data_IF_876284400015
#
_entry.id   IF_876284400015
#
_cell.length_a   1.000
_cell.length_b   1.000
_cell.length_c   1.000
_cell.angle_alpha   90.00
_cell.angle_beta   90.00
_cell.angle_gamma   90.00
#
_symmetry.space_group_name_H-M   'P 1'
#
loop_
_entity.id
_entity.type
_entity.pdbx_description
1 polymer ?
#
# COMPACT_ATOMS: atom_id res chain seq x y z
N UNK A 1 -12.81 -25.97 -82.44
CA UNK A 1 -13.61 -25.04 -81.66
C UNK A 1 -13.77 -24.27 -80.49
N UNK A 2 -12.69 -23.46 -80.11
CA UNK A 2 -12.70 -21.72 -79.70
C UNK A 2 -14.36 -21.99 -78.88
N UNK A 3 -13.92 -21.41 -77.71
CA UNK A 3 -13.83 -19.98 -76.77
C UNK A 3 -13.16 -20.01 -75.24
N UNK A 4 -12.41 -19.05 -75.23
CA UNK A 4 -11.95 -17.96 -74.07
C UNK A 4 -13.46 -17.64 -73.53
N UNK A 5 -13.76 -17.38 -72.25
CA UNK A 5 -14.25 -16.27 -71.42
C UNK A 5 -13.07 -16.28 -69.64
N UNK A 6 -12.64 -15.51 -69.49
CA UNK A 6 -11.72 -14.53 -69.17
C UNK A 6 -12.33 -14.27 -67.14
N UNK A 7 -11.37 -13.92 -66.99
CA UNK A 7 -11.49 -13.70 -65.65
C UNK A 7 -11.79 -12.47 -65.47
N UNK A 8 -12.56 -12.87 -63.81
CA UNK A 8 -13.00 -11.21 -62.96
C UNK A 8 -12.35 -11.79 -61.30
N UNK A 9 -11.57 -10.90 -61.38
CA UNK A 9 -10.49 -11.12 -60.28
C UNK A 9 -11.32 -10.27 -59.02
N UNK A 10 -11.60 -10.97 -58.03
CA UNK A 10 -12.01 -9.96 -56.32
C UNK A 10 -10.72 -9.67 -56.06
N UNK A 11 -10.47 -8.44 -56.24
CA UNK A 11 -9.49 -7.19 -55.14
C UNK A 11 -9.74 -7.84 -54.41
N UNK A 12 -9.76 -8.60 -52.89
CA UNK A 12 -10.15 -8.06 -51.64
C UNK A 12 -9.33 -6.81 -51.02
N UNK A 13 -10.34 -5.78 -51.07
CA UNK A 13 -9.63 -4.74 -50.27
C UNK A 13 -9.60 -4.97 -49.13
N UNK A 14 -7.88 -5.09 -48.65
CA UNK A 14 -7.41 -5.18 -47.54
C UNK A 14 -7.78 -3.46 -46.60
N UNK A 15 -8.63 -3.50 -45.94
CA UNK A 15 -8.98 -2.31 -45.35
C UNK A 15 -8.19 -2.43 -44.44
N UNK A 16 -7.25 -1.69 -43.62
CA UNK A 16 -6.51 -1.45 -43.26
C UNK A 16 -6.73 -0.10 -42.31
N UNK A 17 -7.22 -0.66 -41.12
CA UNK A 17 -7.72 0.15 -39.85
C UNK A 17 -6.31 0.38 -39.30
N UNK A 18 -5.57 1.82 -39.59
CA UNK A 18 -4.18 2.46 -38.55
C UNK A 18 -5.28 3.07 -37.34
N UNK A 19 -5.41 1.86 -36.41
CA UNK A 19 -5.77 2.59 -35.27
C UNK A 19 -4.72 3.14 -34.31
N UNK A 20 -4.61 4.61 -34.81
CA UNK A 20 -3.75 5.56 -33.97
C UNK A 20 -3.80 5.40 -32.47
N UNK A 21 -3.10 4.40 -31.57
CA UNK A 21 -3.44 4.46 -30.34
C UNK A 21 -2.52 5.57 -29.74
N UNK A 22 -3.11 6.68 -29.75
CA UNK A 22 -2.80 7.91 -29.04
C UNK A 22 -2.24 6.95 -27.41
N UNK A 23 -1.11 7.32 -27.41
CA UNK A 23 -0.13 7.15 -25.99
C UNK A 23 -1.25 8.08 -24.98
N UNK A 24 -2.31 7.77 -24.78
CA UNK A 24 -2.70 8.23 -23.24
C UNK A 24 -1.63 8.24 -22.45
N UNK A 25 -0.94 8.80 -21.60
CA UNK A 25 -0.23 8.40 -20.52
C UNK A 25 -1.87 8.53 -19.22
N UNK A 26 -1.60 7.34 -18.71
CA UNK A 26 -2.62 6.57 -17.86
C UNK A 26 -2.03 7.91 -17.22
N UNK A 27 -3.47 8.75 -16.90
CA UNK A 27 -4.11 9.60 -15.47
C UNK A 27 -3.91 9.15 -14.85
N UNK A 28 -3.40 9.27 -13.65
CA UNK A 28 -3.34 8.28 -12.22
C UNK A 28 -5.01 8.47 -11.94
N UNK A 29 -5.58 7.59 -12.06
CA UNK A 29 -7.47 7.96 -11.53
C UNK A 29 -7.24 8.68 -9.70
N UNK A 30 -8.14 9.98 -9.76
CA UNK A 30 -8.20 10.43 -8.67
C UNK A 30 -9.21 9.93 -7.70
N UNK A 31 -9.21 8.50 -8.00
CA UNK A 31 -9.64 7.65 -7.38
C UNK A 31 -8.80 7.32 -5.73
N UNK A 32 -9.53 7.76 -4.18
CA UNK A 32 -8.78 6.87 -3.06
C UNK A 32 -8.04 5.71 -2.94
N UNK A 33 -6.67 6.10 -3.04
CA UNK A 33 -6.11 5.20 -2.97
C UNK A 33 -5.48 5.14 -1.61
N UNK A 34 -5.90 3.59 -0.56
CA UNK A 34 -5.76 3.60 0.51
C UNK A 34 -4.21 3.62 0.97
N UNK A 35 -3.54 3.55 0.06
CA UNK A 35 -2.15 3.84 0.57
C UNK A 35 -1.63 5.39 0.29
N UNK A 36 -2.30 6.28 -0.16
CA UNK A 36 -1.96 7.68 -0.35
C UNK A 36 -2.48 8.39 1.41
N UNK A 37 -3.84 7.78 1.07
CA UNK A 37 -5.09 8.75 1.99
C UNK A 37 -4.75 8.45 3.50
N UNK A 38 -4.30 7.57 3.77
CA UNK A 38 -4.01 6.50 5.06
C UNK A 38 -2.85 7.17 5.11
N UNK A 39 -2.00 7.80 4.65
CA UNK A 39 -0.90 8.59 4.52
C UNK A 39 -1.31 9.51 5.50
N UNK A 40 -1.88 10.26 4.37
CA UNK A 40 -2.27 11.89 4.73
C UNK A 40 -2.93 11.60 5.84
N UNK A 41 -4.15 11.05 5.97
CA UNK A 41 -4.45 10.69 7.47
C UNK A 41 -3.64 10.66 8.38
N UNK A 42 -2.70 9.94 8.24
CA UNK A 42 -1.20 10.07 9.78
C UNK A 42 -0.48 11.04 9.54
N UNK A 43 -0.05 11.69 8.42
CA UNK A 43 0.87 12.69 8.54
C UNK A 43 -0.19 13.71 9.21
N UNK A 44 -1.47 14.26 8.90
CA UNK A 44 -1.92 15.22 9.68
C UNK A 44 -1.98 14.93 11.03
N UNK A 45 -2.37 13.54 11.21
CA UNK A 45 -2.32 13.47 12.66
C UNK A 45 -1.05 13.73 14.18
N UNK A 46 -0.02 13.34 12.82
CA UNK A 46 1.30 13.40 13.05
C UNK A 46 1.67 14.64 13.58
N UNK A 47 1.39 15.75 12.80
CA UNK A 47 1.78 16.76 12.38
C UNK A 47 1.42 18.41 13.33
N UNK A 48 -0.24 17.70 13.64
CA UNK A 48 -1.26 18.19 14.29
C UNK A 48 -1.62 17.83 15.65
N UNK A 49 -1.18 16.51 16.56
CA UNK A 49 -1.35 15.72 17.73
C UNK A 49 0.05 16.09 18.10
N UNK A 50 0.19 15.54 19.40
CA UNK A 50 1.07 15.83 20.55
C UNK A 50 2.50 14.64 20.05
N UNK A 51 1.92 14.48 19.15
CA UNK A 51 3.00 12.68 18.90
C UNK A 51 4.48 12.92 18.88
N UNK A 52 4.66 14.00 17.67
CA UNK A 52 6.37 14.40 18.29
C UNK A 52 6.61 15.11 18.94
N UNK A 53 6.26 16.03 19.93
CA UNK A 53 6.37 16.36 20.85
C UNK A 53 6.52 14.90 22.25
N UNK A 54 5.11 14.12 22.18
CA UNK A 54 5.80 13.10 23.25
C UNK A 54 7.15 12.36 22.60
N UNK A 55 7.00 11.77 21.12
CA UNK A 55 8.38 11.18 20.79
C UNK A 55 9.83 11.99 21.96
N UNK A 56 9.94 13.57 21.28
CA UNK A 56 11.20 14.07 21.68
C UNK A 56 11.35 14.47 22.91
N UNK A 57 10.28 14.27 23.80
CA UNK A 57 10.50 14.33 25.43
C UNK A 57 10.38 12.65 25.66
N UNK A 58 10.64 11.32 25.55
CA UNK A 58 10.65 10.18 25.49
C UNK A 58 11.90 10.03 25.24
N UNK A 59 12.22 10.68 24.04
CA UNK A 59 13.63 10.26 23.56
C UNK A 59 14.86 11.05 24.20
N UNK A 60 14.43 12.06 25.28
CA UNK A 60 15.79 13.37 25.79
C UNK A 60 16.06 14.31 24.80
N UNK A 61 14.79 14.61 23.54
CA UNK A 61 15.17 15.80 22.66
C UNK A 61 16.69 14.99 21.68
N UNK A 62 16.94 13.85 21.77
CA UNK A 62 17.61 13.47 20.67
C UNK A 62 17.37 12.62 19.43
N UNK A 63 15.73 12.25 19.34
CA UNK A 63 15.16 11.61 18.61
C UNK A 63 13.42 12.37 18.10
N UNK A 64 13.04 12.25 17.24
CA UNK A 64 11.28 13.54 17.23
C UNK A 64 10.95 12.15 15.57
N UNK A 65 9.84 12.40 15.13
CA UNK A 65 9.32 12.03 13.88
C UNK A 65 10.42 12.46 12.44
N UNK A 66 11.22 13.59 12.39
CA UNK A 66 11.50 13.91 11.50
C UNK A 66 13.04 13.33 11.89
N UNK A 67 13.54 12.80 12.53
CA UNK A 67 15.25 12.37 12.49
C UNK A 67 15.26 10.97 11.47
N UNK A 68 16.35 11.20 10.94
CA UNK A 68 16.58 10.08 9.81
C UNK A 68 16.82 8.68 10.85
N UNK A 69 16.65 7.77 10.21
CA UNK A 69 17.04 6.41 10.62
C UNK A 69 17.23 5.30 9.68
N UNK A 70 18.23 5.00 9.94
CA UNK A 70 18.98 3.73 9.05
C UNK A 70 18.33 2.10 8.59
N UNK A 71 17.96 2.03 7.84
CA UNK A 71 18.19 0.82 7.73
C UNK A 71 19.04 -0.26 7.09
N UNK A 72 19.76 -1.55 7.37
CA UNK A 72 20.36 -1.85 6.70
C UNK A 72 19.75 -3.24 5.95
N UNK A 73 19.51 -3.39 5.12
CA UNK A 73 18.98 -4.01 4.00
C UNK A 73 19.73 -5.40 3.86
N UNK A 74 20.89 -5.83 4.01
CA UNK A 74 21.73 -7.11 4.64
C UNK A 74 21.28 -7.45 5.67
N UNK A 75 20.58 -6.87 6.75
CA UNK A 75 20.37 -7.74 7.50
C UNK A 75 19.12 -8.19 7.51
N UNK A 76 18.48 -7.76 6.57
CA UNK A 76 16.73 -8.03 6.60
C UNK A 76 16.74 -9.71 6.04
N UNK A 77 15.93 -10.49 6.81
CA UNK A 77 15.41 -11.76 5.54
C UNK A 77 14.92 -11.87 4.55
N UNK A 78 15.33 -12.49 3.74
CA UNK A 78 14.52 -11.92 1.83
C UNK A 78 13.31 -12.15 1.64
N UNK A 79 12.61 -12.62 2.30
CA UNK A 79 11.08 -12.21 2.62
C UNK A 79 10.92 -10.71 2.75
N UNK A 80 10.89 -10.32 3.92
CA UNK A 80 10.98 -8.99 4.49
C UNK A 80 11.80 -7.72 3.59
N UNK A 81 12.95 -8.23 3.10
CA UNK A 81 13.17 -7.48 1.66
C UNK A 81 12.79 -7.26 0.44
N UNK A 82 12.25 -8.46 0.00
CA UNK A 82 11.22 -8.07 -0.95
C UNK A 82 10.55 -7.22 -1.27
N UNK A 83 9.54 -7.27 0.37
CA UNK A 83 8.28 -6.75 0.33
C UNK A 83 8.76 -5.03 0.53
N UNK A 84 9.47 -4.72 1.34
CA UNK A 84 10.13 -3.65 1.42
C UNK A 84 10.65 -3.03 0.12
N UNK A 85 11.53 -3.32 -0.92
CA UNK A 85 11.60 -3.43 -2.26
C UNK A 85 10.11 -2.93 -2.91
N UNK A 86 9.44 -3.80 -2.81
CA UNK A 86 7.81 -3.91 -3.58
C UNK A 86 7.05 -2.73 -2.96
N UNK A 87 7.35 -2.28 -1.66
CA UNK A 87 6.89 -1.02 -1.16
C UNK A 87 7.47 0.37 -1.59
N UNK A 88 8.63 0.19 -1.34
CA UNK A 88 9.67 1.34 -2.00
C UNK A 88 8.94 2.11 -3.59
N UNK A 89 9.03 0.77 -4.55
CA UNK A 89 9.31 0.81 -5.64
C UNK A 89 7.17 1.50 -5.94
N UNK A 90 6.62 0.96 -5.28
CA UNK A 90 5.24 1.30 -4.89
C UNK A 90 4.48 2.49 -4.65
N UNK A 91 5.67 3.18 -3.52
CA UNK A 91 5.12 4.35 -3.00
C UNK A 91 5.22 5.54 -3.84
N UNK A 92 4.23 6.24 -4.02
CA UNK A 92 4.24 7.36 -4.34
C UNK A 92 5.88 8.41 -4.61
N UNK A 93 6.14 9.69 -5.24
CA UNK A 93 7.04 10.20 -4.90
C UNK A 93 6.82 11.16 -3.84
N UNK A 94 5.44 12.03 -3.99
CA UNK A 94 4.93 13.14 -3.50
C UNK A 94 4.48 13.09 -1.85
N UNK A 95 4.21 11.37 -1.26
CA UNK A 95 4.07 10.84 -0.15
C UNK A 95 5.26 11.50 0.94
N UNK A 96 6.52 11.54 0.02
CA UNK A 96 7.66 11.00 1.07
C UNK A 96 8.04 9.46 2.11
N UNK A 97 7.20 8.84 1.62
CA UNK A 97 7.71 7.22 1.87
C UNK A 97 8.79 6.79 1.04
N UNK A 98 9.50 7.37 0.40
CA UNK A 98 10.50 6.26 -0.62
C UNK A 98 11.93 6.96 0.44
N UNK A 99 12.58 5.97 0.65
CA UNK A 99 13.76 6.41 1.54
C UNK A 99 15.03 6.27 0.32
N UNK A 100 15.87 7.73 1.19
CA UNK A 100 17.36 7.51 0.27
C UNK A 100 18.30 6.68 0.54
N UNK A 101 19.18 6.21 -0.36
CA UNK A 101 19.76 5.22 -0.35
C UNK A 101 19.07 4.18 -1.23
N UNK A 102 19.81 2.67 -0.64
CA UNK A 102 19.20 1.19 -0.65
C UNK A 102 20.47 0.87 -1.67
N UNK A 103 20.72 -0.40 -2.15
CA UNK A 103 21.13 -1.45 -3.25
C UNK A 103 20.94 -0.70 -4.05
N UNK A 104 22.38 -0.53 -5.05
CA UNK A 104 22.18 0.18 -6.43
C UNK A 104 21.63 1.71 -6.25
N UNK A 105 21.52 2.35 -5.17
CA UNK A 105 21.00 3.53 -5.61
C UNK A 105 22.26 4.73 -5.63
N UNK A 106 23.89 4.29 -5.10
CA UNK A 106 24.56 4.98 -4.80
C UNK A 106 25.33 4.62 -6.01
N UNK A 107 25.72 5.79 -7.20
CA UNK A 107 26.18 5.27 -8.48
C UNK A 107 28.06 5.36 -8.12
N UNK A 108 28.58 4.52 -9.03
CA UNK A 108 29.99 4.12 -9.01
C UNK A 108 30.59 5.31 -9.69
N UNK A 109 31.78 5.60 -9.47
CA UNK A 109 32.34 6.53 -10.72
C UNK A 109 32.60 6.05 -11.65
N UNK A 110 32.60 6.96 -12.68
CA UNK A 110 32.59 8.51 -13.01
C UNK A 110 31.16 9.34 -12.79
N UNK A 111 30.33 8.62 -11.77
CA UNK A 111 28.92 9.50 -11.96
C UNK A 111 29.04 10.84 -11.70
N UNK A 112 28.14 12.45 -11.98
CA UNK A 112 28.22 13.36 -12.24
C UNK A 112 27.80 13.12 -10.50
N UNK A 113 28.60 15.01 -9.93
CA UNK A 113 28.06 14.90 -8.52
C UNK A 113 26.69 15.11 -8.13
N UNK A 114 25.90 15.59 -8.97
CA UNK A 114 24.26 15.81 -8.69
C UNK A 114 23.46 14.18 -8.35
N UNK A 115 23.81 12.97 -8.82
CA UNK A 115 23.87 11.81 -9.16
C UNK A 115 23.70 10.97 -7.29
N UNK A 116 24.78 11.96 -6.61
CA UNK A 116 25.02 11.71 -5.37
C UNK A 116 24.58 12.01 -4.29
N UNK A 117 23.50 12.98 -4.53
CA UNK A 117 23.33 13.44 -3.80
C UNK A 117 21.77 12.64 -2.99
N UNK A 118 21.06 11.71 -3.53
CA UNK A 118 20.46 10.54 -2.90
C UNK A 118 20.66 9.30 -2.55
N UNK A 119 22.43 9.46 -2.65
CA UNK A 119 23.09 8.11 -2.03
C UNK A 119 23.49 8.95 -0.52
N UNK A 120 22.94 7.51 0.19
CA UNK A 120 23.32 7.15 1.91
C UNK A 120 24.54 6.45 1.61
N UNK A 121 25.49 6.21 2.75
CA UNK A 121 26.26 5.54 3.58
C UNK A 121 26.05 3.83 2.71
N UNK A 122 26.64 3.68 1.81
CA UNK A 122 26.85 2.14 1.07
C UNK A 122 25.51 1.74 0.48
N UNK A 123 25.00 0.81 0.78
CA UNK A 123 23.59 0.66 0.66
C UNK A 123 22.53 0.37 1.32
N UNK A 124 22.79 1.06 2.37
CA UNK A 124 21.78 1.73 3.80
C UNK A 124 20.75 2.32 3.32
N UNK A 125 19.24 2.18 3.97
CA UNK A 125 18.24 2.97 3.45
C UNK A 125 18.03 3.73 4.33
N UNK A 126 17.63 5.32 4.08
CA UNK A 126 17.55 6.27 5.35
C UNK A 126 16.23 6.80 5.01
N UNK A 127 15.14 6.93 6.27
CA UNK A 127 13.92 7.98 6.24
C UNK A 127 14.16 8.13 7.25
N UNK A 128 12.93 9.49 7.16
CA UNK A 128 12.74 9.85 8.54
C UNK A 128 12.13 9.03 9.52
N UNK A 129 11.76 8.90 10.69
CA UNK A 129 10.70 8.46 11.54
C UNK A 129 9.35 8.43 11.02
N UNK A 130 8.86 9.65 10.53
CA UNK A 130 7.41 9.66 9.84
C UNK A 130 7.52 8.71 8.34
N UNK A 131 8.68 8.74 7.77
CA UNK A 131 8.65 8.25 6.58
C UNK A 131 8.78 6.82 6.77
N UNK A 132 9.59 6.43 7.56
CA UNK A 132 9.55 4.65 7.83
C UNK A 132 7.74 4.23 7.82
N UNK A 133 7.26 4.93 8.56
CA UNK A 133 5.77 5.08 9.18
C UNK A 133 4.82 4.92 8.16
N UNK A 134 5.22 6.05 7.16
CA UNK A 134 4.32 6.18 5.65
C UNK A 134 4.44 5.48 4.19
N UNK A 135 6.21 4.58 5.19
CA UNK A 135 6.53 3.47 3.86
C UNK A 135 5.66 1.89 4.61
N UNK A 136 5.93 1.93 5.91
CA UNK A 136 4.54 1.10 6.20
C UNK A 136 3.18 0.95 5.85
N UNK A 137 2.45 2.11 5.36
CA UNK A 137 1.43 2.38 5.08
C UNK A 137 0.95 1.65 3.93
N UNK A 138 2.26 1.64 3.37
CA UNK A 138 2.09 1.88 1.80
C UNK A 138 2.44 0.17 1.86
N UNK A 139 3.44 -0.67 2.58
CA UNK A 139 3.57 -1.87 2.41
C UNK A 139 2.67 -2.71 2.83
N UNK A 140 1.34 -2.58 3.40
CA UNK A 140 0.59 -3.03 3.97
C UNK A 140 -0.47 -3.42 2.83
N UNK A 141 -0.41 -2.39 1.53
CA UNK A 141 -1.34 -2.66 0.32
C UNK A 141 -0.40 -3.68 -0.91
N UNK A 142 1.01 -3.67 -0.59
CA UNK A 142 1.74 -4.59 -0.99
C UNK A 142 2.01 -6.26 -0.57
N UNK A 143 1.95 -6.90 -1.51
CA UNK A 143 1.48 -7.09 -2.92
C UNK A 143 -0.21 -6.61 -2.77
N UNK A 144 -0.89 -6.34 -3.76
CA UNK A 144 -2.30 -6.06 -3.54
C UNK A 144 -3.65 -6.76 -2.95
N UNK A 145 -3.10 -8.27 -2.74
CA UNK A 145 -3.74 -9.02 -2.00
C UNK A 145 -3.48 -9.01 -1.03
N UNK A 146 -3.28 -8.39 0.07
CA UNK A 146 -2.81 -7.98 0.91
C UNK A 146 -4.36 -7.25 1.98
N UNK A 147 -4.83 -6.59 1.18
CA UNK A 147 -6.02 -5.86 1.51
C UNK A 147 -7.03 -6.71 1.81
N UNK A 148 -7.01 -7.77 1.29
CA UNK A 148 -8.63 -8.69 1.52
C UNK A 148 -8.03 -9.11 2.69
N UNK A 149 -7.34 -8.95 3.50
CA UNK A 149 -7.27 -9.41 4.68
C UNK A 149 -7.75 -8.29 6.02
N UNK A 150 -7.82 -7.31 5.32
CA UNK A 150 -8.06 -6.01 6.10
C UNK A 150 -10.02 -5.70 6.60
N UNK A 151 -10.24 -6.63 5.75
CA UNK A 151 -11.58 -7.04 6.59
C UNK A 151 -12.01 -7.55 8.42
N UNK A 152 -13.20 -6.62 8.88
CA UNK A 152 -13.38 -7.32 10.11
C UNK A 152 -14.70 -8.22 9.99
N UNK A 153 -15.10 -8.78 10.64
CA UNK A 153 -16.84 -9.56 11.23
C UNK A 153 -17.20 -8.51 11.95
N UNK A 154 -18.52 -8.25 10.70
CA UNK A 154 -19.56 -6.92 11.87
C UNK A 154 -19.95 -7.62 12.65
N UNK A 155 -20.65 -9.22 12.89
CA UNK A 155 -20.84 -9.15 14.16
C UNK A 155 -20.33 -9.76 15.12
N UNK A 156 -18.67 -9.54 14.97
CA UNK A 156 -17.51 -10.13 15.68
C UNK A 156 -16.30 -9.73 15.75
N UNK A 157 -15.67 -8.67 16.12
CA UNK A 157 -14.72 -8.03 15.77
C UNK A 157 -13.35 -8.23 16.05
N UNK A 158 -13.55 -9.46 17.47
CA UNK A 158 -12.63 -10.28 17.16
C UNK A 158 -12.30 -11.63 17.15
N UNK A 159 -13.32 -11.70 15.55
CA UNK A 159 -12.98 -13.01 15.30
C UNK A 159 -12.22 -13.14 14.21
N UNK A 160 -11.50 -14.37 14.11
CA UNK A 160 -10.27 -14.84 13.26
C UNK A 160 -10.29 -14.48 12.12
N UNK A 161 -11.68 -14.65 11.74
CA UNK A 161 -12.01 -15.28 10.28
C UNK A 161 -13.51 -13.84 10.01
N UNK A 162 -13.58 -13.62 8.18
CA UNK A 162 -14.73 -12.79 7.96
C UNK A 162 -15.41 -13.51 6.69
N UNK A 163 -16.74 -13.34 6.53
CA UNK A 163 -17.18 -14.08 5.46
C UNK A 163 -18.16 -12.78 5.08
N UNK A 164 -18.27 -12.73 3.56
CA UNK A 164 -19.83 -11.87 2.99
C UNK A 164 -20.48 -12.78 2.30
N UNK A 165 -21.80 -13.46 2.86
CA UNK A 165 -22.45 -14.49 2.68
C UNK A 165 -23.89 -13.82 0.80
N UNK A 166 -23.63 -12.31 1.03
CA UNK A 166 -23.97 -12.06 0.10
C UNK A 166 -23.24 -12.09 -1.60
N UNK A 167 -21.76 -12.45 -1.56
CA UNK A 167 -21.23 -12.44 -2.66
C UNK A 167 -20.70 -14.16 -2.89
N UNK A 168 -21.49 -14.81 -4.20
CA UNK A 168 -20.80 -16.01 -4.22
C UNK A 168 -19.47 -15.97 -4.61
N UNK A 169 -18.46 -17.02 -3.78
CA UNK A 169 -17.41 -17.50 -4.11
C UNK A 169 -16.84 -17.43 -5.10
N UNK A 170 -17.28 -17.70 -6.35
CA UNK A 170 -16.85 -17.71 -7.72
C UNK A 170 -16.80 -16.71 -8.60
N UNK A 171 -17.42 -15.29 -8.04
CA UNK A 171 -17.69 -14.15 -8.10
C UNK A 171 -16.44 -13.71 -7.23
N UNK A 172 -16.39 -13.36 -6.05
CA UNK A 172 -15.38 -12.97 -5.19
C UNK A 172 -13.92 -13.23 -6.03
N UNK A 173 -13.64 -14.82 -6.47
CA UNK A 173 -12.53 -14.83 -6.98
C UNK A 173 -12.26 -14.55 -8.32
N UNK A 174 -13.76 -13.80 -9.38
CA UNK A 174 -13.29 -13.34 -10.72
C UNK A 174 -12.97 -12.14 -10.32
N UNK A 175 -13.70 -11.48 -8.98
CA UNK A 175 -13.31 -10.01 -8.94
C UNK A 175 -12.13 -10.39 -8.33
N UNK A 176 -11.40 -10.58 -7.66
CA UNK A 176 -10.29 -10.58 -7.00
C UNK A 176 -8.78 -10.68 -8.08
N UNK A 177 -9.21 -11.62 -8.68
CA UNK A 177 -8.54 -12.45 -10.16
C UNK A 177 -7.98 -11.07 -10.75
N UNK A 178 -9.06 -10.31 -11.32
CA UNK A 178 -9.18 -8.93 -12.23
C UNK A 178 -8.57 -7.75 -11.79
N UNK A 179 -8.92 -7.83 -10.49
CA UNK A 179 -8.18 -6.52 -8.91
C UNK A 179 -6.67 -6.33 -9.04
N UNK A 180 -6.36 -7.52 -9.24
CA UNK A 180 -4.66 -8.01 -8.79
C UNK A 180 -4.09 -8.28 -9.87
N UNK A 181 -4.79 -8.26 -11.05
CA UNK A 181 -3.63 -8.72 -12.50
C UNK A 181 -3.76 -10.04 -12.23
N UNK A 182 -3.93 -10.89 -11.49
CA UNK A 182 -4.39 -12.36 -11.63
C UNK A 182 -3.82 -12.58 -12.71
N UNK A 183 -3.34 -14.03 -13.17
CA UNK A 183 -3.63 -14.47 -14.21
C UNK A 183 -4.83 -15.36 -14.13
N UNK A 184 -5.17 -16.08 -15.58
CA UNK A 184 -6.33 -17.05 -15.84
C UNK A 184 -6.19 -17.99 -14.53
N UNK A 185 -4.79 -18.69 -15.06
CA UNK A 185 -4.30 -19.56 -14.86
C UNK A 185 -4.21 -19.95 -12.65
N UNK A 186 -4.01 -18.43 -12.04
CA UNK A 186 -4.33 -18.30 -10.78
C UNK A 186 -6.38 -18.57 -10.23
N UNK A 187 -7.12 -18.12 -11.14
CA UNK A 187 -8.22 -18.66 -11.02
C UNK A 187 -8.69 -20.27 -11.11
N UNK A 188 -8.13 -20.72 -12.20
CA UNK A 188 -8.31 -22.42 -12.15
C UNK A 188 -7.80 -22.90 -11.38
N UNK A 189 -6.65 -22.28 -10.75
CA UNK A 189 -5.65 -23.22 -9.61
C UNK A 189 -6.23 -23.09 -8.22
N UNK A 190 -7.61 -21.89 -7.84
CA UNK A 190 -8.32 -21.92 -6.95
C UNK A 190 -7.52 -21.40 -5.70
N UNK A 191 -6.13 -20.45 -5.92
CA UNK A 191 -5.58 -19.77 -5.27
C UNK A 191 -6.13 -18.82 -4.61
N UNK A 192 -6.53 -18.61 -5.43
CA UNK A 192 -7.42 -17.10 -4.95
C UNK A 192 -8.42 -16.68 -4.31
N UNK A 193 -8.85 -15.99 -2.90
CA UNK A 193 -9.32 -16.37 -1.75
C UNK A 193 -11.05 -16.54 -2.21
N UNK A 194 -11.70 -16.91 -1.09
CA UNK A 194 -13.44 -17.25 -1.77
C UNK A 194 -14.30 -15.95 -1.17
N UNK A 195 -15.24 -15.79 -0.91
CA UNK A 195 -15.70 -14.60 -0.25
C UNK A 195 -15.32 -14.08 1.39
N UNK A 196 -14.49 -14.93 1.76
CA UNK A 196 -13.80 -14.52 3.10
C UNK A 196 -12.75 -14.84 3.38
N UNK A 197 -12.04 -14.91 4.86
CA UNK A 197 -10.55 -14.96 5.12
C UNK A 197 -10.52 -14.79 6.47
N UNK A 198 -9.16 -14.66 6.64
CA UNK A 198 -8.42 -14.11 8.22
C UNK A 198 -9.08 -12.40 8.26
N UNK A 199 -9.74 -12.07 9.36
CA UNK A 199 -9.74 -10.90 10.03
C UNK A 199 -8.73 -10.28 9.71
N UNK A 200 -9.16 -8.73 9.62
CA UNK A 200 -7.89 -7.91 9.97
C UNK A 200 -7.32 -8.01 11.36
N UNK A 201 -7.79 -8.52 12.34
CA UNK A 201 -7.22 -8.80 13.49
C UNK A 201 -6.46 -10.02 13.61
N UNK A 202 -6.87 -11.03 13.28
CA UNK A 202 -6.34 -12.49 12.78
C UNK A 202 -4.89 -12.44 12.36
N UNK A 203 -4.78 -11.35 10.79
CA UNK A 203 -4.01 -11.43 10.11
C UNK A 203 -3.10 -10.30 10.77
N UNK A 204 -3.21 -9.35 11.40
CA UNK A 204 -1.91 -8.67 12.53
C UNK A 204 -1.65 -9.24 13.59
N UNK A 205 -2.18 -9.93 13.69
CA UNK A 205 -1.62 -11.40 14.87
C UNK A 205 -1.08 -12.73 14.36
N UNK A 206 -1.13 -12.77 12.99
CA UNK A 206 -0.62 -13.38 12.66
C UNK A 206 1.08 -13.31 12.39
N UNK A 207 2.04 -14.93 13.10
CA UNK A 207 3.29 -14.74 13.38
C UNK A 207 4.11 -14.43 12.05
N UNK A 208 3.37 -15.08 10.71
CA UNK A 208 3.94 -15.03 9.13
C UNK A 208 3.83 -13.29 9.35
N UNK A 209 2.90 -12.50 8.95
CA UNK A 209 2.84 -11.33 8.81
C UNK A 209 4.53 -10.54 9.38
N UNK A 210 5.20 -10.52 8.68
CA UNK A 210 6.39 -9.76 8.54
C UNK A 210 6.18 -7.81 9.22
N UNK A 211 4.66 -7.21 8.93
CA UNK A 211 3.96 -6.21 9.49
C UNK A 211 3.55 -6.33 10.41
N UNK A 212 2.86 -7.46 11.29
CA UNK A 212 1.90 -7.54 12.04
C UNK A 212 2.54 -7.18 13.87
N UNK A 213 1.60 -7.61 14.38
CA UNK A 213 1.98 -7.11 16.08
C UNK A 213 2.59 -8.13 16.23
N UNK A 214 3.16 -9.33 15.69
CA UNK A 214 4.27 -9.89 16.52
C UNK A 214 5.32 -9.33 15.92
N UNK A 215 5.68 -9.15 14.77
CA UNK A 215 7.11 -8.59 13.96
C UNK A 215 7.55 -6.91 14.71
N UNK A 216 6.46 -6.38 14.98
CA UNK A 216 6.60 -5.40 15.64
C UNK A 216 6.86 -5.49 16.94
N UNK A 217 6.66 -6.37 18.62
CA UNK A 217 6.75 -6.19 19.30
C UNK A 217 8.53 -7.30 18.96
N UNK A 218 8.36 -7.91 18.40
CA UNK A 218 9.97 -8.11 18.15
C UNK A 218 11.07 -7.08 17.80
N UNK A 219 10.81 -6.23 17.32
CA UNK A 219 11.60 -5.40 16.39
C UNK A 219 11.62 -4.24 17.74
N UNK A 220 11.01 -3.91 18.62
CA UNK A 220 10.76 -3.21 19.90
C UNK A 220 11.72 -3.94 20.74
N UNK A 221 11.69 -5.43 21.02
CA UNK A 221 12.49 -5.98 22.37
C UNK A 221 13.74 -6.36 21.76
N UNK A 222 13.82 -6.40 20.24
CA UNK A 222 15.48 -6.24 19.79
C UNK A 222 16.10 -4.90 19.78
N UNK A 223 15.39 -3.93 19.49
CA UNK A 223 16.04 -2.45 19.59
C UNK A 223 16.02 -1.89 21.45
N UNK A 224 15.67 -2.70 22.70
CA UNK A 224 15.82 -2.85 23.60
C UNK A 224 17.14 -3.65 23.80
N UNK A 225 17.67 -4.36 23.49
CA UNK A 225 18.55 -5.22 23.66
C UNK A 225 20.11 -4.98 22.86
N UNK A 226 19.57 -4.08 21.39
CA UNK A 226 20.76 -3.90 20.81
C UNK A 226 21.74 -2.65 20.98
N UNK A 227 23.11 -3.17 20.88
CA UNK A 227 24.22 -2.96 21.52
C UNK A 227 24.65 -1.40 21.17
N UNK A 228 24.46 -1.49 20.09
CA UNK A 228 25.00 -0.41 18.71
C UNK A 228 23.72 0.50 18.48
N UNK A 229 24.62 1.85 18.37
CA UNK A 229 23.49 3.03 17.38
C UNK A 229 22.95 2.27 15.93
N UNK A 230 23.85 1.96 15.56
CA UNK A 230 23.40 1.10 13.86
C UNK A 230 22.02 0.22 14.57
N UNK A 231 22.07 -1.44 15.12
CA UNK A 231 21.26 -2.26 15.74
C UNK A 231 19.76 -0.85 15.81
N UNK A 232 19.83 -0.71 16.88
CA UNK A 232 18.98 0.42 17.35
C UNK A 232 18.28 1.04 16.36
N UNK A 233 18.70 1.90 15.34
CA UNK A 233 18.28 2.50 14.45
C UNK A 233 17.77 1.25 13.51
N UNK A 234 18.12 0.63 12.84
CA UNK A 234 18.04 -0.42 12.43
C UNK A 234 16.53 -1.11 12.97
N UNK A 235 16.44 -1.36 13.92
CA UNK A 235 15.25 -1.95 14.62
C UNK A 235 14.06 -0.90 14.73
N UNK A 236 14.45 0.40 14.86
CA UNK A 236 13.54 1.35 14.84
C UNK A 236 13.11 1.24 13.96
N UNK A 237 13.35 1.52 13.51
CA UNK A 237 13.16 1.44 11.55
C UNK A 237 12.24 0.24 11.67
N UNK A 238 12.30 -0.54 11.16
CA UNK A 238 11.34 -1.77 11.54
C UNK A 238 10.03 -1.78 12.33
N UNK A 239 9.91 -1.38 13.47
CA UNK A 239 9.52 -1.08 14.25
C UNK A 239 8.67 -0.26 13.86
N UNK A 240 8.74 0.92 13.44
CA UNK A 240 8.17 1.72 12.93
C UNK A 240 7.38 1.69 11.36
N UNK A 241 8.02 1.18 10.67
CA UNK A 241 7.12 0.16 9.28
C UNK A 241 6.27 -0.47 10.24
N UNK A 242 5.98 -1.58 10.82
CA UNK A 242 5.49 -2.70 11.48
C UNK A 242 4.25 -1.72 11.64
N UNK A 243 4.25 -0.34 12.85
CA UNK A 243 3.78 0.85 13.00
C UNK A 243 2.62 1.19 12.17
N UNK A 244 3.00 1.67 10.92
CA UNK A 244 3.07 2.40 9.66
C UNK A 244 1.61 1.33 9.09
N UNK A 245 2.13 0.02 8.64
CA UNK A 245 1.24 -1.02 8.64
C UNK A 245 -0.71 -1.40 9.60
N UNK A 246 -0.01 -1.32 11.04
CA UNK A 246 -1.04 -1.52 12.04
C UNK A 246 -1.63 -0.31 11.73
N UNK A 247 -1.40 1.46 11.70
CA UNK A 247 -2.41 2.00 11.43
C UNK A 247 -2.86 1.80 9.75
N UNK A 248 -2.72 1.52 8.96
CA UNK A 248 -3.51 1.52 7.54
C UNK A 248 -4.41 0.47 7.49
N UNK A 249 -4.48 -0.68 8.37
CA UNK A 249 -5.45 -1.98 8.68
C UNK A 249 -6.59 -0.84 9.82
N UNK A 250 -5.95 0.23 10.97
CA UNK A 250 -6.90 0.66 11.75
C UNK A 250 -7.85 1.50 11.35
N UNK A 251 -7.43 1.97 10.44
CA UNK A 251 -7.97 3.22 9.43
C UNK A 251 -8.63 2.70 8.29
N UNK A 252 -8.54 1.10 7.72
CA UNK A 252 -9.79 0.56 7.39
C UNK A 252 -10.63 0.21 8.26
N UNK A 253 -10.80 -0.14 9.30
CA UNK A 253 -11.94 -0.18 10.18
C UNK A 253 -12.54 0.94 9.96
N UNK A 254 -12.53 1.82 9.60
CA UNK A 254 -13.27 3.15 9.17
C UNK A 254 -13.93 3.40 7.68
N UNK A 255 -13.43 2.15 7.32
CA UNK A 255 -14.06 2.49 5.70
C UNK A 255 -15.23 0.99 5.39
N UNK A 256 -16.41 1.45 5.14
CA UNK A 256 -18.06 0.79 5.39
C UNK A 256 -17.43 -0.52 5.04
N UNK A 257 -16.70 -0.79 3.82
CA UNK A 257 -16.74 -2.01 3.24
C UNK A 257 -16.02 -3.25 4.27
N UNK A 258 -14.71 -2.54 4.82
CA UNK A 258 -13.72 -3.51 5.61
C UNK A 258 -14.61 -3.94 6.82
N UNK A 259 -14.98 -2.52 7.31
CA UNK A 259 -15.46 -2.65 8.26
C UNK A 259 -17.12 -4.00 8.43
N UNK A 260 -17.36 -3.45 7.52
CA UNK A 260 -18.45 -4.69 7.73
C UNK A 260 -18.73 -6.09 6.64
N UNK A 261 -17.23 -6.10 6.56
CA UNK A 261 -16.93 -7.72 5.95
C UNK A 261 -17.80 -7.69 4.37
N UNK A 262 -17.63 -6.71 3.75
CA UNK A 262 -18.52 -6.19 2.58
C UNK A 262 -18.07 -6.07 1.51
N UNK A 263 -17.48 -7.75 1.01
CA UNK A 263 -16.60 -7.72 -0.28
C UNK A 263 -17.22 -7.12 -2.47
N UNK A 264 -18.83 -7.19 -1.58
CA UNK A 264 -19.59 -6.58 -2.83
C UNK A 264 -19.74 -5.38 -3.14
N UNK A 265 -19.21 -4.19 -2.04
CA UNK A 265 -19.36 -3.12 -2.00
C UNK A 265 -17.60 -2.73 -2.10
N UNK A 266 -17.07 -3.23 -2.31
CA UNK A 266 -15.34 -3.27 -2.15
C UNK A 266 -14.77 -3.80 -3.43
N UNK A 267 -15.65 -4.27 -4.19
CA UNK A 267 -15.54 -4.80 -5.41
C UNK A 267 -16.62 -4.43 -6.29
N UNK A 268 -17.00 -3.47 -6.11
CA UNK A 268 -18.32 -2.74 -6.99
C UNK A 268 -17.73 -1.62 -7.80
N UNK A 269 -17.35 -1.79 -9.15
CA UNK A 269 -16.10 -0.93 -9.89
C UNK A 269 -17.19 0.54 -10.53
N UNK A 270 -16.07 1.60 -10.01
CA UNK A 270 -16.35 3.15 -10.39
C UNK A 270 -16.14 3.25 -11.97
N UNK A 271 -15.50 2.23 -12.52
CA UNK A 271 -14.60 2.34 -13.71
C UNK A 271 -14.72 0.64 -14.34
N UNK A 272 -14.18 0.54 -15.94
CA UNK A 272 -13.62 -0.66 -16.59
C UNK A 272 -12.14 -0.43 -16.11
N UNK A 273 -11.86 0.11 -15.30
CA UNK A 273 -9.96 0.56 -15.12
C UNK A 273 -9.61 -0.29 -14.22
N UNK A 274 -8.47 -1.35 -15.02
CA UNK A 274 -8.20 -2.47 -13.98
C UNK A 274 -7.25 -2.03 -12.58
N UNK A 275 -8.11 -3.01 -11.51
CA UNK A 275 -7.76 -2.73 -10.59
C UNK A 275 -8.51 -1.61 -9.60
N UNK A 276 -9.61 -0.73 -10.23
CA UNK A 276 -10.91 -0.40 -10.02
C UNK A 276 -11.54 -1.06 -8.30
N UNK A 277 -11.24 -0.77 -7.37
CA UNK A 277 -12.28 -1.79 -6.38
C UNK A 277 -13.38 -0.72 -6.00
N UNK A 278 -13.90 0.27 -6.49
CA UNK A 278 -14.76 0.60 -6.26
C UNK A 278 -15.39 1.16 -5.62
N UNK A 279 -14.71 1.69 -4.47
CA UNK A 279 -15.16 2.34 -3.50
C UNK A 279 -15.63 3.62 -4.05
N UNK A 280 -16.74 3.85 -3.45
CA UNK A 280 -17.66 5.82 -4.00
C UNK A 280 -17.00 6.49 -3.57
N UNK A 281 -17.58 6.13 -1.61
CA UNK A 281 -16.78 7.70 -0.84
C UNK A 281 -15.52 7.41 -0.87
N UNK A 282 -14.97 6.43 -1.35
CA UNK A 282 -13.32 6.39 -0.70
C UNK A 282 -13.14 7.58 -2.47
N UNK A 283 -13.51 7.52 -3.41
CA UNK A 283 -12.92 7.97 -4.72
C UNK A 283 -13.70 10.00 -4.71
N UNK A 284 -15.40 9.64 -4.05
CA UNK A 284 -15.24 10.87 -3.54
C UNK A 284 -14.64 11.90 -2.97
N UNK A 285 -14.14 11.57 -1.06
CA UNK A 285 -13.56 11.92 -0.67
C UNK A 285 -11.63 12.93 -1.57
N UNK A 286 -11.19 11.58 -2.40
CA UNK A 286 -10.09 11.87 -3.11
C UNK A 286 -10.34 13.32 -4.13
N UNK A 287 -11.51 12.88 -4.89
CA UNK A 287 -12.27 14.34 -5.65
C UNK A 287 -12.27 15.38 -4.90
N UNK A 288 -12.71 15.49 -3.65
CA UNK A 288 -13.09 16.51 -3.07
C UNK A 288 -12.02 17.30 -2.48
N UNK A 289 -10.68 16.57 -1.64
CA UNK A 289 -9.75 16.72 -0.83
C UNK A 289 -8.44 16.60 -1.66
N UNK A 290 -7.91 15.39 -2.67
CA UNK A 290 -6.65 15.11 -3.24
C UNK A 290 -6.61 13.89 -2.63
N UNK A 291 -5.26 13.31 -2.71
CA UNK A 291 -5.03 12.50 -2.52
C UNK A 291 -4.35 12.21 -1.19
N UNK A 292 -3.68 13.37 -0.42
CA UNK A 292 -3.22 12.90 0.71
C UNK A 292 -4.04 14.38 1.68
N UNK A 293 -4.46 14.76 1.22
CA UNK A 293 -5.55 16.24 1.66
C UNK A 293 -6.75 15.64 2.54
N UNK A 294 -7.06 16.02 3.45
CA UNK A 294 -8.41 15.89 4.50
C UNK A 294 -9.52 17.08 4.69
N UNK A 295 -10.50 17.21 4.99
CA UNK A 295 -11.69 18.16 4.86
C UNK A 295 -11.25 18.68 6.69
N UNK A 296 -10.90 19.82 6.55
CA UNK A 296 -10.35 21.05 7.71
C UNK A 296 -11.75 20.32 9.03
N UNK A 297 -10.89 20.15 10.05
CA UNK A 297 -11.61 19.60 11.08
C UNK A 297 -12.75 20.37 11.24
N UNK A 298 -14.36 20.26 11.36
CA UNK A 298 -14.99 21.35 11.81
C UNK A 298 -14.74 21.51 13.27
N UNK A 299 -14.60 22.93 13.74
CA UNK A 299 -14.10 23.11 15.58
C UNK A 299 -15.42 22.11 15.74
N UNK A 300 -15.56 20.59 16.47
CA UNK A 300 -16.00 20.55 17.22
C UNK A 300 -16.04 21.53 18.50
N UNK A 301 -17.67 21.93 18.79
CA UNK A 301 -17.80 23.02 19.80
C UNK A 301 -17.49 22.11 21.16
N UNK A 302 -16.81 22.91 22.18
CA UNK A 302 -16.80 22.63 23.34
C UNK A 302 -17.51 20.74 23.79
N UNK A 303 -17.03 19.87 24.22
CA UNK A 303 -17.89 18.74 25.15
C UNK A 303 -18.48 19.29 25.88
N UNK A 304 -20.20 19.47 25.91
CA UNK A 304 -20.37 19.89 27.09
C UNK A 304 -20.47 18.37 28.11
N UNK A 305 -19.41 18.48 29.18
CA UNK A 305 -19.39 18.39 30.56
C UNK A 305 -20.83 17.86 30.85
N UNK A 306 -21.71 16.95 30.58
CA UNK A 306 -22.57 16.11 31.81
C UNK A 306 -22.12 15.64 32.03
#
# INVERSE_FOLDING_TARGET
MTRRRTSLGRRALARRWFVTTLALAPSPALAWDPATTHVGLSDRAALAGPVHRRWMAASGGTLGMFSPLRLDPKALPASTRRLVLRAVAAAPEDVGARPRGGPGACPEPPAPPGTRDRCVEGDLWEATALGWIRLGIVAETVPPERILAHFFDPADFDRSTWEDPAVARVVARGRHTRANGATIASFVARSAPGRGGPSALAHLEDPRNPLGLTALARHLDDLARAETPEEREHHLALALLCVGAVLHVAQDATVPAHARGDLAAFFAPLSDTPGDRGLPLSAYAARLYGRTDLPTPLALGPRGSN
#
